data_IF_329693410973
#
_entry.id   IF_329693410973
#
_cell.length_a   1.000
_cell.length_b   1.000
_cell.length_c   1.000
_cell.angle_alpha   90.00
_cell.angle_beta   90.00
_cell.angle_gamma   90.00
#
_symmetry.space_group_name_H-M   'P 1'
#
loop_
_entity.id
_entity.type
_entity.pdbx_description
1 polymer ?
#
# COMPACT_ATOMS: atom_id res chain seq x y z
N UNK A 1 21.66 -48.01 55.14
CA UNK A 1 21.77 -46.97 54.68
C UNK A 1 21.92 -46.30 53.47
N UNK A 2 20.51 -45.65 53.16
CA UNK A 2 20.13 -46.03 51.44
C UNK A 2 21.27 -44.48 51.28
N UNK A 3 21.68 -44.52 50.19
CA UNK A 3 22.37 -43.21 49.52
C UNK A 3 21.51 -42.75 48.69
N UNK A 4 20.69 -41.35 48.96
CA UNK A 4 19.89 -41.26 47.92
C UNK A 4 21.00 -40.54 47.22
N UNK A 5 20.49 -40.70 45.36
CA UNK A 5 21.42 -39.69 44.47
C UNK A 5 20.77 -38.31 44.25
N UNK A 6 21.50 -37.71 44.12
CA UNK A 6 20.81 -35.82 43.71
C UNK A 6 20.86 -36.52 42.31
N UNK A 7 20.15 -36.25 41.21
CA UNK A 7 20.23 -35.92 39.83
C UNK A 7 19.99 -34.67 39.57
N UNK A 8 21.35 -33.63 39.46
CA UNK A 8 21.38 -32.12 39.06
C UNK A 8 20.90 -32.12 37.81
N UNK A 9 19.33 -31.85 37.02
CA UNK A 9 19.34 -31.88 35.79
C UNK A 9 19.46 -30.13 35.58
N UNK A 10 20.75 -30.20 34.81
CA UNK A 10 21.01 -29.16 33.99
C UNK A 10 19.54 -28.42 32.85
N UNK A 11 19.29 -27.62 33.32
CA UNK A 11 18.52 -26.99 31.95
C UNK A 11 19.62 -25.71 31.20
N UNK A 12 19.41 -26.15 30.35
CA UNK A 12 20.59 -25.34 29.47
C UNK A 12 19.27 -24.50 28.92
N UNK A 13 19.58 -22.88 29.26
CA UNK A 13 18.67 -22.21 28.67
C UNK A 13 19.69 -21.44 27.60
N UNK A 14 19.10 -21.81 26.08
CA UNK A 14 19.61 -21.58 25.15
C UNK A 14 18.86 -20.57 24.77
N UNK A 15 19.69 -19.05 25.19
CA UNK A 15 19.21 -17.60 25.26
C UNK A 15 19.74 -17.60 23.39
N UNK A 16 18.83 -17.85 22.66
CA UNK A 16 18.74 -17.06 21.29
C UNK A 16 18.52 -15.90 21.12
N UNK A 17 19.98 -15.17 20.50
CA UNK A 17 19.90 -14.09 20.42
C UNK A 17 19.22 -13.72 19.08
N UNK A 18 18.25 -13.82 18.99
CA UNK A 18 17.18 -13.34 17.77
C UNK A 18 17.58 -11.61 17.61
N UNK A 19 18.22 -11.17 16.83
CA UNK A 19 17.98 -10.01 16.33
C UNK A 19 16.17 -9.84 16.34
N UNK A 20 15.76 -8.39 16.88
CA UNK A 20 14.38 -7.93 16.84
C UNK A 20 13.98 -7.70 15.32
N UNK A 21 13.35 -8.29 14.75
CA UNK A 21 12.68 -7.89 13.40
C UNK A 21 12.33 -6.29 13.37
N UNK A 22 12.65 -5.57 12.70
CA UNK A 22 11.83 -4.08 12.97
C UNK A 22 11.17 -4.22 12.94
N UNK A 23 10.07 -3.57 13.61
CA UNK A 23 8.46 -3.40 13.40
C UNK A 23 8.25 -2.38 12.97
N UNK A 24 7.82 -2.21 11.73
CA UNK A 24 6.84 -1.15 11.09
C UNK A 24 5.75 -0.93 11.45
N UNK A 25 4.85 0.77 11.74
CA UNK A 25 3.78 0.48 11.63
C UNK A 25 2.66 0.14 10.93
N UNK A 26 1.83 -0.78 11.92
CA UNK A 26 0.69 -1.35 11.35
C UNK A 26 -0.73 -0.62 11.82
N UNK A 27 -1.77 -1.32 11.19
CA UNK A 27 -3.44 -1.00 11.94
C UNK A 27 -3.97 -2.39 11.14
N UNK A 28 -4.82 -2.61 11.80
CA UNK A 28 -5.67 -4.19 11.36
C UNK A 28 -6.93 -3.54 11.31
N UNK A 29 -7.77 -3.67 10.55
CA UNK A 29 -9.21 -3.82 10.56
C UNK A 29 -9.92 -5.02 10.24
N UNK A 30 -11.15 -4.84 10.51
CA UNK A 30 -12.18 -6.39 10.04
C UNK A 30 -13.05 -6.22 8.90
N UNK A 31 -12.80 -6.92 8.12
CA UNK A 31 -12.98 -6.92 6.54
C UNK A 31 -14.92 -7.46 6.99
N UNK A 32 -15.19 -7.39 5.69
CA UNK A 32 -17.21 -7.29 5.50
C UNK A 32 -17.37 -9.01 6.14
N UNK A 33 -16.13 -9.97 5.38
CA UNK A 33 -16.33 -11.21 5.84
C UNK A 33 -16.15 -11.78 7.30
N UNK A 34 -15.69 -10.76 8.17
CA UNK A 34 -15.19 -11.08 9.52
C UNK A 34 -13.68 -10.96 9.53
N UNK A 35 -12.67 -11.39 8.58
CA UNK A 35 -11.88 -11.59 8.54
C UNK A 35 -10.70 -10.74 8.77
N UNK A 36 -9.66 -10.85 9.50
CA UNK A 36 -8.72 -9.34 9.70
C UNK A 36 -7.91 -8.89 8.16
N UNK A 37 -7.59 -7.56 8.21
CA UNK A 37 -6.47 -7.02 6.78
C UNK A 37 -5.82 -6.45 7.61
N UNK A 38 -4.61 -6.53 8.08
CA UNK A 38 -3.42 -6.03 8.39
C UNK A 38 -2.61 -4.72 7.59
N UNK A 39 -2.60 -4.06 7.65
CA UNK A 39 -1.47 -2.56 6.87
C UNK A 39 -0.90 -2.11 7.42
N UNK A 40 -0.02 -2.73 6.42
CA UNK A 40 2.10 -2.35 7.60
C UNK A 40 2.45 -0.69 6.43
N UNK A 41 2.81 0.01 7.29
CA UNK A 41 2.92 1.28 6.79
C UNK A 41 5.00 1.35 6.92
N UNK A 42 5.52 1.40 5.56
CA UNK A 42 7.23 1.11 5.34
C UNK A 42 7.18 2.86 5.23
N UNK A 43 7.56 3.28 4.13
CA UNK A 43 7.13 5.13 4.00
C UNK A 43 6.90 5.22 2.87
N UNK A 44 6.53 6.64 2.31
CA UNK A 44 6.15 7.29 0.71
C UNK A 44 4.75 6.90 0.66
N UNK A 45 4.32 5.79 -0.12
CA UNK A 45 3.82 4.95 -1.12
C UNK A 45 4.01 3.42 -0.82
N UNK A 46 4.87 2.88 0.00
CA UNK A 46 4.57 1.71 0.36
C UNK A 46 4.24 1.03 1.53
N UNK A 47 3.51 0.17 1.11
CA UNK A 47 2.01 -0.26 2.20
C UNK A 47 2.77 -1.73 1.83
N UNK A 48 2.66 -2.45 3.09
CA UNK A 48 1.96 -4.18 3.02
C UNK A 48 0.60 -4.03 3.68
N UNK A 49 0.19 -5.15 2.96
CA UNK A 49 -1.37 -5.75 3.15
C UNK A 49 -1.42 -7.24 3.53
N UNK A 50 -1.77 -7.84 4.31
CA UNK A 50 -1.96 -9.23 4.98
C UNK A 50 -3.62 -9.35 5.20
N UNK A 51 -4.02 -10.82 4.52
CA UNK A 51 -5.00 -10.82 4.22
C UNK A 51 -4.77 -12.93 4.43
N UNK A 52 -5.66 -13.49 5.46
CA UNK A 52 -5.82 -15.16 5.17
C UNK A 52 -4.46 -15.75 4.93
N UNK A 53 -3.23 -15.38 5.24
CA UNK A 53 -1.87 -15.38 5.36
C UNK A 53 -1.18 -14.93 3.73
N UNK A 54 -2.08 -14.48 2.87
CA UNK A 54 -1.11 -13.62 1.72
C UNK A 54 -0.83 -12.87 2.23
N UNK A 55 0.55 -12.44 1.70
CA UNK A 55 1.10 -11.36 1.77
C UNK A 55 1.17 -10.28 0.44
N UNK A 56 0.59 -9.18 0.42
CA UNK A 56 0.34 -8.27 -0.88
C UNK A 56 1.30 -6.97 -0.63
N UNK A 57 2.00 -6.81 -1.31
CA UNK A 57 2.84 -5.61 -1.45
C UNK A 57 2.65 -4.49 -2.45
N UNK A 58 2.48 -3.03 -2.08
CA UNK A 58 2.27 -2.27 -3.27
C UNK A 58 3.60 -0.99 -2.78
N UNK A 59 4.16 -0.71 -4.07
CA UNK A 59 5.03 0.18 -4.62
C UNK A 59 5.94 -0.16 -3.30
N UNK A 60 7.29 -1.13 -3.21
CA UNK A 60 7.98 -1.31 -2.42
C UNK A 60 8.65 -0.86 -2.94
N UNK A 61 9.56 -0.15 -2.02
CA UNK A 61 10.65 0.65 -2.07
C UNK A 61 11.36 1.13 -0.78
N UNK A 62 12.15 1.90 -1.33
CA UNK A 62 13.57 2.16 0.32
C UNK A 62 14.07 1.37 0.95
N UNK A 63 15.12 2.17 1.60
CA UNK A 63 15.91 0.85 2.49
C UNK A 63 15.55 0.54 4.07
N UNK A 64 14.58 -0.68 3.80
CA UNK A 64 14.03 -1.38 5.01
C UNK A 64 14.92 -2.43 4.79
N UNK A 65 14.65 -3.35 5.62
CA UNK A 65 14.99 -4.60 6.08
C UNK A 65 13.98 -5.55 5.15
N UNK A 66 13.80 -5.64 3.77
CA UNK A 66 13.48 -6.23 2.79
C UNK A 66 13.05 -7.92 2.95
N UNK A 67 14.79 -8.51 3.00
CA UNK A 67 15.35 -9.95 3.42
C UNK A 67 14.37 -10.53 4.49
N UNK A 68 14.13 -9.72 5.46
CA UNK A 68 13.23 -9.94 6.65
C UNK A 68 12.33 -10.20 6.83
N UNK A 69 11.08 -9.60 5.85
CA UNK A 69 9.75 -9.75 5.34
C UNK A 69 9.43 -10.72 4.82
N UNK A 70 7.86 -11.45 4.53
CA UNK A 70 7.77 -12.57 4.07
C UNK A 70 7.86 -12.31 2.73
N UNK A 71 7.70 -13.50 2.03
CA UNK A 71 7.84 -12.98 0.52
C UNK A 71 6.63 -12.91 0.07
N UNK A 72 6.37 -12.50 -1.00
CA UNK A 72 4.85 -11.51 -1.85
C UNK A 72 4.46 -12.74 -2.32
N UNK A 73 3.25 -12.73 -2.02
CA UNK A 73 2.07 -13.95 -3.05
C UNK A 73 1.78 -12.55 -3.98
N UNK A 74 1.59 -11.67 -3.86
CA UNK A 74 1.09 -9.91 -4.78
C UNK A 74 1.73 -9.15 -4.71
N UNK A 75 2.72 -8.59 -5.67
CA UNK A 75 2.80 -7.11 -5.92
C UNK A 75 2.55 -6.45 -6.75
N UNK A 76 2.30 -5.14 -6.30
CA UNK A 76 0.91 -4.33 -7.25
C UNK A 76 2.05 -2.96 -7.57
N UNK A 77 2.37 -2.57 -8.71
CA UNK A 77 3.22 -1.34 -8.87
C UNK A 77 1.99 -0.47 -9.89
N UNK A 78 1.84 0.76 -9.32
CA UNK A 78 1.01 1.56 -9.15
C UNK A 78 1.60 2.56 -10.73
N UNK A 79 2.84 2.83 -10.96
CA UNK A 79 3.88 3.19 -11.88
C UNK A 79 5.19 3.53 -11.52
N UNK A 80 5.91 3.65 -13.00
CA UNK A 80 7.61 3.62 -12.52
C UNK A 80 8.00 4.96 -12.28
N UNK A 81 7.81 5.85 -11.89
CA UNK A 81 8.93 6.88 -11.19
C UNK A 81 9.46 5.95 -9.96
N UNK A 82 10.47 6.77 -9.76
CA UNK A 82 11.71 5.97 -8.65
C UNK A 82 11.13 5.86 -7.49
N UNK A 83 10.43 6.27 -6.87
CA UNK A 83 9.98 6.22 -5.37
C UNK A 83 8.44 5.25 -5.24
N UNK A 84 8.27 4.48 -6.42
CA UNK A 84 6.97 3.44 -6.97
C UNK A 84 7.51 2.54 -7.12
N UNK A 85 8.70 2.15 -7.91
CA UNK A 85 9.02 0.60 -8.26
C UNK A 85 10.70 0.77 -8.36
N UNK A 86 11.53 0.18 -7.22
CA UNK A 86 12.71 -0.13 -6.88
C UNK A 86 12.98 -1.71 -6.95
N UNK A 87 13.19 -1.80 -8.32
CA UNK A 87 13.60 -3.36 -8.72
C UNK A 87 14.58 -4.22 -7.90
N UNK A 88 15.27 -4.00 -7.14
CA UNK A 88 16.23 -4.21 -6.01
C UNK A 88 14.85 -5.05 -4.87
N UNK A 89 14.42 -4.08 -5.07
CA UNK A 89 13.14 -4.51 -4.04
C UNK A 89 12.46 -5.51 -3.92
N UNK A 90 11.77 -5.22 -5.48
CA UNK A 90 11.12 -6.34 -6.18
C UNK A 90 11.24 -7.66 -5.60
N UNK A 91 12.75 -8.05 -6.33
CA UNK A 91 13.29 -9.50 -6.27
C UNK A 91 13.88 -9.89 -4.62
N UNK A 92 14.04 -9.04 -4.16
CA UNK A 92 13.96 -9.46 -2.69
C UNK A 92 12.17 -9.90 -1.90
N UNK A 93 11.18 -9.43 -2.47
CA UNK A 93 10.27 -10.17 -2.01
C UNK A 93 9.89 -10.89 -2.23
N UNK A 94 9.73 -11.21 -4.24
CA UNK A 94 9.44 -12.11 -4.87
C UNK A 94 10.27 -13.53 -4.46
N UNK A 95 9.29 -14.28 -5.16
CA UNK A 95 9.83 -15.96 -5.30
C UNK A 95 9.10 -16.08 -6.32
N UNK A 96 9.11 -17.79 -6.84
CA UNK A 96 8.77 -18.68 -8.17
C UNK A 96 7.13 -18.32 -8.03
N UNK A 97 6.74 -18.03 -7.26
CA UNK A 97 5.34 -18.05 -7.44
C UNK A 97 4.74 -16.50 -6.84
N UNK A 98 5.33 -15.72 -7.18
CA UNK A 98 4.61 -14.30 -6.85
C UNK A 98 4.10 -13.81 -8.05
N UNK A 99 2.92 -13.45 -7.76
CA UNK A 99 2.33 -12.68 -9.11
C UNK A 99 2.60 -11.20 -8.84
N UNK A 100 2.80 -10.59 -10.21
CA UNK A 100 3.26 -9.10 -10.37
C UNK A 100 2.09 -8.26 -11.05
N UNK A 101 1.65 -7.23 -10.86
CA UNK A 101 0.67 -6.60 -11.65
C UNK A 101 1.62 -5.07 -11.61
N UNK A 102 1.15 -4.66 -12.80
CA UNK A 102 1.97 -3.20 -13.10
C UNK A 102 1.13 -2.48 -14.19
N UNK A 103 1.20 -0.94 -13.93
CA UNK A 103 1.33 -0.03 -15.15
C UNK A 103 1.64 -0.44 -16.33
N UNK A 104 1.45 -0.24 -17.48
CA UNK A 104 2.05 -0.21 -18.69
C UNK A 104 3.66 0.06 -19.44
N UNK A 105 3.94 1.61 -18.24
CA UNK A 105 5.20 1.89 -18.21
C UNK A 105 6.64 0.97 -17.11
N UNK A 106 5.60 0.78 -15.55
CA UNK A 106 6.40 -0.16 -14.84
C UNK A 106 6.45 -1.68 -15.97
N UNK A 107 5.56 -2.22 -17.03
CA UNK A 107 6.00 -3.33 -17.18
C UNK A 107 7.54 -3.56 -18.33
N UNK A 108 7.27 -2.26 -18.57
CA UNK A 108 8.84 -2.30 -19.53
C UNK A 108 10.77 -2.44 -18.66
N UNK A 109 10.19 -2.43 -17.58
CA UNK A 109 11.56 -2.38 -16.28
C UNK A 109 11.43 -4.21 -16.13
N UNK A 110 10.38 -4.92 -16.33
CA UNK A 110 10.32 -5.97 -15.84
C UNK A 110 11.04 -7.20 -16.99
N UNK A 111 12.31 -7.74 -16.77
CA UNK A 111 12.51 -8.82 -17.42
C UNK A 111 11.97 -10.42 -17.78
N UNK A 112 10.75 -9.99 -16.65
CA UNK A 112 9.96 -11.53 -16.78
C UNK A 112 8.93 -11.51 -16.54
N UNK A 113 7.97 -12.46 -16.14
CA UNK A 113 6.31 -12.51 -16.59
C UNK A 113 6.02 -11.42 -15.51
N UNK A 114 4.91 -10.25 -15.68
CA UNK A 114 4.01 -9.55 -14.85
C UNK A 114 3.04 -9.31 -16.11
N UNK A 115 1.75 -9.26 -14.82
CA UNK A 115 0.52 -8.53 -15.24
C UNK A 115 0.62 -7.24 -15.86
N UNK A 116 0.34 -7.02 -16.87
CA UNK A 116 0.11 -5.57 -17.32
C UNK A 116 -1.19 -5.18 -17.40
N UNK A 117 -1.46 -4.30 -16.06
CA UNK A 117 -2.70 -3.58 -16.10
C UNK A 117 -3.17 -2.57 -16.87
N UNK A 118 -4.13 -1.92 -17.68
CA UNK A 118 -4.57 -1.11 -18.34
C UNK A 118 -5.54 -0.53 -17.72
N UNK A 119 -5.62 1.39 -17.18
CA UNK A 119 -6.28 1.65 -16.82
C UNK A 119 -7.78 0.91 -17.11
N UNK A 120 -8.81 0.77 -16.03
CA UNK A 120 -10.19 -0.01 -16.13
C UNK A 120 -10.28 -1.75 -16.25
N UNK A 121 -9.08 -2.21 -16.26
CA UNK A 121 -8.48 -3.44 -16.34
C UNK A 121 -8.79 -4.12 -15.11
N UNK A 122 -9.42 -5.46 -15.20
CA UNK A 122 -9.40 -6.52 -13.75
C UNK A 122 -8.65 -7.87 -13.71
N UNK A 123 -8.57 -7.55 -12.78
CA UNK A 123 -8.12 -9.42 -12.81
C UNK A 123 -8.22 -9.99 -11.22
N UNK A 124 -8.38 -11.12 -11.14
CA UNK A 124 -8.66 -12.18 -10.05
C UNK A 124 -6.81 -13.08 -9.65
N UNK A 125 -5.75 -12.27 -9.29
CA UNK A 125 -4.53 -13.12 -9.60
C UNK A 125 -4.30 -14.22 -8.38
N UNK A 126 -5.35 -14.04 -7.31
CA UNK A 126 -5.09 -14.89 -6.30
C UNK A 126 -6.30 -15.44 -6.35
N UNK A 127 -6.54 -16.33 -5.17
CA UNK A 127 -8.08 -17.14 -4.66
C UNK A 127 -8.47 -16.03 -3.91
N UNK A 128 -9.61 -15.45 -4.02
CA UNK A 128 -10.16 -14.41 -2.95
C UNK A 128 -9.76 -12.80 -3.29
N UNK A 129 -9.03 -12.96 -3.93
CA UNK A 129 -8.29 -11.76 -4.40
C UNK A 129 -8.48 -11.20 -5.69
N UNK A 130 -9.26 -9.97 -6.14
CA UNK A 130 -9.30 -9.49 -6.67
C UNK A 130 -9.27 -7.64 -6.78
N UNK A 131 -8.51 -7.78 -8.50
CA UNK A 131 -7.82 -6.53 -8.43
C UNK A 131 -8.53 -5.61 -9.38
N UNK A 132 -9.10 -4.35 -9.32
CA UNK A 132 -9.37 -3.35 -10.81
C UNK A 132 -8.28 -1.99 -10.45
N UNK A 133 -7.97 -1.84 -11.67
CA UNK A 133 -7.13 -0.33 -11.74
C UNK A 133 -8.04 0.35 -12.42
N UNK A 134 -7.56 1.68 -11.45
CA UNK A 134 -8.48 3.27 -11.58
C UNK A 134 -7.25 3.85 -12.56
N UNK A 135 -7.58 4.68 -13.21
CA UNK A 135 -6.99 6.05 -14.16
C UNK A 135 -6.43 6.65 -13.27
N UNK A 136 -4.78 6.90 -12.70
CA UNK A 136 -4.45 7.92 -12.07
C UNK A 136 -3.62 8.74 -12.91
N UNK A 137 -4.14 10.19 -12.94
CA UNK A 137 -3.24 11.12 -13.01
C UNK A 137 -3.95 12.80 -13.23
N UNK A 138 -2.72 13.50 -13.09
CA UNK A 138 -3.19 14.85 -12.96
C UNK A 138 -4.04 15.95 -13.68
N UNK A 139 -4.68 16.48 -13.26
CA UNK A 139 -5.79 17.62 -14.07
C UNK A 139 -5.38 19.16 -13.71
N UNK A 140 -4.87 19.22 -13.06
CA UNK A 140 -4.26 20.41 -12.71
C UNK A 140 -3.33 21.70 -13.60
N UNK A 141 -3.39 22.71 -13.99
CA UNK A 141 -2.31 23.55 -14.81
C UNK A 141 -1.41 23.61 -14.33
N UNK A 142 -0.38 23.12 -15.12
CA UNK A 142 1.23 23.23 -14.53
C UNK A 142 1.38 22.00 -13.73
N UNK A 143 0.67 21.11 -13.31
CA UNK A 143 0.95 19.92 -12.40
C UNK A 143 0.59 18.73 -13.56
N UNK A 144 -0.35 18.45 -14.93
CA UNK A 144 -0.17 17.61 -15.47
C UNK A 144 0.63 16.62 -16.68
N UNK A 145 2.03 17.16 -16.38
CA UNK A 145 3.27 16.86 -16.66
C UNK A 145 3.84 16.15 -15.85
N UNK A 146 3.72 16.14 -14.38
CA UNK A 146 4.12 15.17 -13.06
C UNK A 146 3.61 13.40 -13.59
N UNK A 147 2.19 13.80 -14.10
CA UNK A 147 1.73 12.36 -14.09
C UNK A 147 0.19 13.07 -15.36
N UNK A 148 0.57 12.50 -16.49
CA UNK A 148 -0.07 12.91 -17.61
C UNK A 148 -0.86 11.66 -17.97
N UNK A 149 -1.91 11.99 -18.15
CA UNK A 149 -3.36 10.99 -18.40
C UNK A 149 -2.79 9.52 -19.67
N UNK A 150 -1.76 10.48 -20.66
CA UNK A 150 -1.29 9.34 -21.32
C UNK A 150 -0.17 8.40 -21.23
N UNK A 151 0.18 8.16 -19.92
CA UNK A 151 1.19 7.11 -19.70
C UNK A 151 0.28 6.04 -19.02
N UNK A 152 -1.33 6.44 -18.55
CA UNK A 152 -1.91 5.32 -18.24
C UNK A 152 -1.50 4.57 -17.00
N UNK A 153 -1.28 5.39 -16.07
CA UNK A 153 -1.07 5.10 -14.60
C UNK A 153 -1.69 4.73 -14.04
N UNK A 154 -1.78 3.84 -13.17
CA UNK A 154 -2.83 3.11 -12.36
C UNK A 154 -2.79 3.47 -10.51
N UNK A 155 -3.83 3.78 -10.09
CA UNK A 155 -4.30 2.93 -8.76
C UNK A 155 -4.99 2.03 -8.66
N UNK A 156 -5.31 1.26 -7.70
CA UNK A 156 -5.99 0.22 -7.53
C UNK A 156 -7.06 -0.08 -6.65
N UNK A 157 -8.34 -0.79 -7.23
CA UNK A 157 -8.95 -1.49 -6.08
C UNK A 157 -8.67 -2.62 -6.19
N UNK A 158 -8.47 -3.32 -4.74
CA UNK A 158 -8.34 -4.55 -3.91
C UNK A 158 -9.87 -4.78 -3.06
N UNK A 159 -9.98 -6.08 -3.72
CA UNK A 159 -10.98 -6.98 -2.83
C UNK A 159 -10.60 -7.80 -2.23
N UNK A 160 -10.71 -7.68 -0.62
CA UNK A 160 -10.33 -8.58 0.29
C UNK A 160 -11.52 -8.95 1.58
N UNK A 161 -11.67 -10.05 1.43
CA UNK A 161 -12.92 -10.35 2.36
C UNK A 161 -14.30 -9.63 2.14
N UNK A 162 -14.98 -9.32 1.30
CA UNK A 162 -15.56 -8.42 0.54
C UNK A 162 -15.32 -6.75 0.96
N UNK A 163 -14.62 -6.37 1.16
CA UNK A 163 -13.64 -4.91 1.67
C UNK A 163 -13.27 -4.39 0.26
N UNK A 164 -13.42 -3.12 0.40
CA UNK A 164 -13.06 -2.93 -1.11
C UNK A 164 -11.76 -2.08 -0.83
N UNK A 165 -10.49 -1.83 -0.86
CA UNK A 165 -9.89 -0.94 -0.53
C UNK A 165 -8.80 -0.30 -1.79
N UNK A 166 -9.15 0.79 -2.22
CA UNK A 166 -8.50 1.82 -3.16
C UNK A 166 -7.04 2.27 -2.33
N UNK A 167 -6.41 2.69 -3.60
CA UNK A 167 -4.86 2.83 -3.21
C UNK A 167 -5.15 3.55 -4.32
N UNK A 168 -4.57 4.68 -4.27
CA UNK A 168 -4.80 6.01 -5.54
C UNK A 168 -3.48 5.74 -6.13
N UNK A 169 -2.45 5.59 -5.84
CA UNK A 169 -0.89 6.12 -6.67
C UNK A 169 -1.33 7.16 -6.57
N UNK A 170 -0.07 7.59 -7.65
CA UNK A 170 0.03 9.28 -7.97
C UNK A 170 -0.89 9.84 -8.83
N UNK A 171 -1.99 10.50 -8.76
CA UNK A 171 -2.74 11.24 -9.16
C UNK A 171 -3.69 12.57 -8.17
N UNK A 172 -4.16 13.52 -8.98
CA UNK A 172 -5.49 14.31 -8.43
C UNK A 172 -6.94 13.62 -8.49
N UNK A 173 -7.55 14.57 -8.10
CA UNK A 173 -9.02 14.34 -7.91
C UNK A 173 -10.04 14.72 -9.46
N UNK A 174 -9.62 13.94 -10.02
CA UNK A 174 -10.03 13.57 -11.60
C UNK A 174 -11.02 12.72 -11.23
N UNK A 175 -12.07 13.00 -12.81
CA UNK A 175 -13.72 11.89 -13.62
C UNK A 175 -13.39 10.24 -12.74
N UNK A 176 -12.05 9.75 -12.68
CA UNK A 176 -12.33 8.52 -12.60
C UNK A 176 -12.07 8.32 -10.90
N UNK A 177 -11.23 9.25 -10.76
CA UNK A 177 -11.41 8.81 -8.97
C UNK A 177 -12.57 9.33 -8.24
N UNK A 178 -13.34 10.33 -8.82
CA UNK A 178 -14.39 10.93 -8.23
C UNK A 178 -15.37 9.90 -8.76
N UNK A 179 -15.62 9.10 -9.72
CA UNK A 179 -16.55 8.25 -9.72
C UNK A 179 -16.92 7.01 -8.94
N UNK A 180 -15.68 6.71 -8.25
CA UNK A 180 -15.26 5.70 -7.21
C UNK A 180 -16.80 5.61 -6.39
N UNK A 181 -17.01 4.32 -6.56
CA UNK A 181 -18.27 4.06 -5.48
C UNK A 181 -17.76 2.23 -3.82
N UNK A 182 -18.76 2.76 -3.47
CA UNK A 182 -18.58 1.09 -2.37
C UNK A 182 -16.97 1.39 -2.09
N UNK A 183 -16.36 2.01 -1.37
CA UNK A 183 -15.02 2.10 -1.16
C UNK A 183 -15.23 1.78 0.32
N UNK A 184 -14.13 0.90 0.97
CA UNK A 184 -14.36 1.10 2.63
C UNK A 184 -13.32 1.63 3.00
N UNK A 185 -12.07 1.44 2.15
CA UNK A 185 -10.40 2.19 2.31
C UNK A 185 -9.86 2.69 1.53
N UNK A 186 -9.60 3.95 1.84
CA UNK A 186 -8.69 4.37 1.04
C UNK A 186 -7.58 4.95 1.20
N UNK A 187 -6.65 4.94 0.47
CA UNK A 187 -5.27 5.34 0.68
C UNK A 187 -4.88 6.78 -0.62
N UNK A 188 -5.14 7.56 -0.27
CA UNK A 188 -4.87 9.01 -1.36
C UNK A 188 -3.45 10.16 -0.94
N UNK A 189 -3.00 10.14 -2.15
CA UNK A 189 -1.64 10.67 -2.16
C UNK A 189 -1.86 12.17 -1.63
N UNK A 190 -0.93 12.73 -0.92
CA UNK A 190 -1.68 14.38 -0.56
C UNK A 190 -0.09 14.90 -0.51
N UNK A 191 0.82 14.32 -1.44
CA UNK A 191 1.88 15.32 -1.67
C UNK A 191 2.17 16.10 -2.64
N UNK A 192 2.52 17.93 -2.25
CA UNK A 192 2.01 18.65 -3.19
C UNK A 192 3.59 19.35 -4.29
N UNK A 193 3.89 19.67 -5.36
CA UNK A 193 3.09 20.14 -6.21
C UNK A 193 2.26 18.84 -6.98
N UNK A 194 2.72 17.04 -6.41
CA UNK A 194 3.09 16.29 -7.31
C UNK A 194 1.70 15.82 -7.05
N UNK A 195 0.75 15.52 -6.33
CA UNK A 195 -0.50 15.11 -6.29
C UNK A 195 -1.51 15.64 -5.31
N UNK A 196 -2.46 15.63 -4.95
CA UNK A 196 -3.60 16.06 -4.17
C UNK A 196 -3.26 17.53 -3.37
N UNK A 197 -3.84 18.32 -3.56
CA UNK A 197 -4.16 19.53 -2.48
C UNK A 197 -4.71 18.55 -1.15
N UNK A 198 -4.84 19.49 -0.22
CA UNK A 198 -5.71 18.95 1.12
C UNK A 198 -7.32 19.51 0.49
N UNK A 199 -7.43 20.48 -0.30
CA UNK A 199 -9.19 20.76 -0.85
C UNK A 199 -9.43 19.38 -1.88
N UNK A 200 -8.35 19.23 -2.71
CA UNK A 200 -8.31 17.84 -3.78
C UNK A 200 -8.91 16.25 -2.91
N UNK A 201 -7.82 16.01 -2.16
CA UNK A 201 -8.57 14.74 -1.08
C UNK A 201 -9.72 15.37 -0.23
N UNK A 202 -9.66 16.18 0.20
CA UNK A 202 -11.36 16.30 1.01
C UNK A 202 -12.34 16.54 -0.35
N UNK A 203 -12.35 16.41 -1.21
CA UNK A 203 -13.53 16.36 -2.65
C UNK A 203 -13.27 14.98 -2.44
N UNK A 204 -12.28 14.27 -2.81
CA UNK A 204 -12.17 12.82 -2.97
C UNK A 204 -12.94 12.05 -2.16
N UNK A 205 -12.85 12.49 -0.65
CA UNK A 205 -13.14 12.21 0.50
C UNK A 205 -14.86 12.38 0.70
N UNK A 206 -15.25 13.43 0.48
CA UNK A 206 -16.55 13.84 0.32
C UNK A 206 -17.44 12.88 -1.19
N UNK A 207 -16.90 12.57 -2.29
CA UNK A 207 -16.91 11.85 -3.29
C UNK A 207 -17.29 10.57 -3.06
N UNK A 208 -16.53 9.72 -2.74
CA UNK A 208 -16.15 8.28 -2.27
C UNK A 208 -16.75 7.75 -0.96
N UNK A 209 -16.64 8.10 0.17
CA UNK A 209 -17.26 8.64 1.54
C UNK A 209 -16.61 7.31 1.53
N UNK A 210 -15.07 7.05 2.12
CA UNK A 210 -14.47 5.37 2.44
C UNK A 210 -14.95 5.91 4.00
N UNK A 211 -14.92 4.24 4.32
CA UNK A 211 -15.45 4.42 5.84
C UNK A 211 -13.95 4.87 6.81
N UNK A 212 -12.78 4.31 6.39
CA UNK A 212 -11.20 4.35 6.96
C UNK A 212 -10.78 5.62 5.44
N UNK A 213 -9.68 6.41 5.94
CA UNK A 213 -8.83 7.00 5.41
C UNK A 213 -7.61 7.07 5.57
N UNK A 214 -6.77 6.84 4.81
CA UNK A 214 -4.77 6.96 5.14
C UNK A 214 -4.98 7.94 4.38
N UNK A 215 -4.12 9.59 4.51
CA UNK A 215 -3.28 9.67 3.75
C UNK A 215 -1.85 9.45 3.73
N UNK A 216 -1.83 9.52 2.56
CA UNK A 216 -0.13 8.68 2.33
C UNK A 216 0.70 9.52 1.26
N UNK A 217 2.09 8.70 0.88
CA UNK A 217 2.88 10.07 0.63
C UNK A 217 3.06 11.16 0.80
N UNK A 218 2.96 11.48 1.61
CA UNK A 218 3.11 12.91 2.42
C UNK A 218 5.05 13.31 3.09
N UNK A 219 5.82 14.13 3.10
CA UNK A 219 6.76 14.32 3.70
C UNK A 219 7.28 15.03 2.86
N UNK A 220 8.69 14.77 2.70
CA UNK A 220 10.33 14.89 2.16
C UNK A 220 10.09 16.00 0.88
N UNK A 221 8.98 17.07 0.51
CA UNK A 221 9.20 17.76 0.16
C UNK A 221 9.02 19.36 0.42
N UNK A 222 9.33 20.47 -1.19
CA UNK A 222 9.29 21.81 -0.70
C UNK A 222 8.10 22.01 0.27
N UNK A 223 6.93 21.53 -0.16
CA UNK A 223 5.68 22.16 0.57
C UNK A 223 4.84 20.87 1.12
N UNK A 224 5.24 21.13 2.66
CA UNK A 224 4.58 20.22 3.41
C UNK A 224 2.74 20.10 3.22
N UNK A 225 2.37 19.21 3.19
CA UNK A 225 0.78 18.95 3.54
C UNK A 225 0.37 19.31 5.08
N UNK A 226 -0.80 20.35 5.38
CA UNK A 226 -1.27 20.62 6.55
C UNK A 226 -2.53 19.56 6.82
N UNK A 227 -1.60 18.23 7.36
CA UNK A 227 -2.23 17.05 7.73
C UNK A 227 -3.77 17.68 8.60
N UNK A 228 -3.15 19.12 9.40
CA UNK A 228 -4.26 19.24 10.44
C UNK A 228 -5.59 19.64 9.95
N UNK A 229 -5.55 20.67 8.94
CA UNK A 229 -6.36 21.04 7.99
C UNK A 229 -7.24 20.05 7.26
N UNK A 230 -6.11 18.82 6.77
CA UNK A 230 -6.81 17.62 6.00
C UNK A 230 -8.03 16.67 6.73
N UNK A 231 -7.55 17.02 8.47
CA UNK A 231 -8.33 15.95 9.69
C UNK A 231 -9.43 17.11 9.86
N UNK A 232 -9.08 18.04 9.88
CA UNK A 232 -10.67 18.93 10.36
C UNK A 232 -11.52 18.76 8.96
N UNK A 233 -11.16 18.72 7.81
CA UNK A 233 -11.95 18.93 6.69
C UNK A 233 -12.30 17.45 6.89
N UNK A 234 -11.88 16.26 6.81
CA UNK A 234 -12.28 15.41 6.24
C UNK A 234 -12.99 14.55 7.53
N UNK A 235 -12.43 14.25 9.10
CA UNK A 235 -13.32 13.64 10.11
C UNK A 235 -14.68 13.88 10.44
N UNK A 236 -15.38 14.57 9.93
CA UNK A 236 -17.14 14.76 9.73
C UNK A 236 -17.74 13.56 9.10
N UNK A 237 -16.77 12.70 7.95
CA UNK A 237 -17.01 12.54 6.56
C UNK A 237 -16.39 10.79 6.84
N UNK A 238 -15.56 10.70 7.67
CA UNK A 238 -14.34 9.42 7.80
C UNK A 238 -13.57 9.24 8.61
N UNK A 239 -13.45 8.15 9.20
CA UNK A 239 -12.38 7.55 10.01
C UNK A 239 -11.00 8.16 9.54
N UNK A 240 -10.48 8.88 9.68
CA UNK A 240 -9.04 9.53 9.48
C UNK A 240 -8.03 8.85 10.00
N UNK A 241 -7.01 8.28 9.49
CA UNK A 241 -5.85 7.62 10.24
C UNK A 241 -4.27 7.38 9.60
N UNK A 242 -3.60 8.74 10.41
CA UNK A 242 -2.34 8.84 10.29
C UNK A 242 -1.67 8.35 10.65
N UNK A 243 -0.65 7.41 9.74
CA UNK A 243 0.89 6.59 10.15
C UNK A 243 1.97 7.27 10.14
N UNK A 244 3.15 7.46 10.26
CA UNK A 244 4.01 8.13 9.51
C UNK A 244 5.03 6.96 8.22
N UNK A 245 4.67 7.98 7.09
CA UNK A 245 5.20 7.62 5.95
C UNK A 245 6.21 8.42 5.55
N UNK A 246 7.27 9.19 5.63
CA UNK A 246 8.15 9.90 6.06
C UNK A 246 8.77 9.20 5.74
#
# INVERSE_FOLDING_TARGET
MKKLLLIMSIFATLFGCGKKQPSYPQDTITARDGSEITFTFYAHASLGIEWNGLHIYVDPVGDFDWESQPKADLILITHSHYDHLEMATVEQLRNAKTVIMCDKTSAEAFDHDCITMLPRAFSAPLDGVVVKAVPAYNISEGHTDFHPQSREDCGYLITLGETTIYIAGDTEDNEDVLALRDIDVAFLPVNQPYTMTVEQATRVVEAIRPTIFYPYHYGQVEQTTDLDALTSAVAPITDIRIFPME
#
